data_IF_070476756228
#
_entry.id   IF_070476756228
#
_cell.length_a   1.000
_cell.length_b   1.000
_cell.length_c   1.000
_cell.angle_alpha   90.00
_cell.angle_beta   90.00
_cell.angle_gamma   90.00
#
_symmetry.space_group_name_H-M   'P 1'
#
loop_
_entity.id
_entity.type
_entity.pdbx_description
1 polymer ?
#
# COMPACT_ATOMS: atom_id res chain seq x y z
N UNK A 1 -20.18 87.86 -8.52
CA UNK A 1 -20.90 86.89 -7.55
C UNK A 1 -20.86 85.53 -8.62
N UNK A 2 -20.16 85.36 -8.31
CA UNK A 2 -20.35 83.42 -9.54
C UNK A 2 -20.67 82.90 -8.88
N UNK A 3 -22.00 81.96 -8.90
CA UNK A 3 -22.81 80.69 -8.14
C UNK A 3 -21.92 79.39 -8.99
N UNK A 4 -21.02 78.88 -8.23
CA UNK A 4 -21.10 77.75 -9.42
C UNK A 4 -21.58 76.37 -8.85
N UNK A 5 -22.51 75.94 -10.19
CA UNK A 5 -22.99 74.99 -10.14
C UNK A 5 -22.25 73.28 -9.80
N UNK A 6 -22.50 72.70 -8.91
CA UNK A 6 -22.03 71.25 -8.79
C UNK A 6 -23.49 70.56 -9.60
N UNK A 7 -22.86 69.83 -10.32
CA UNK A 7 -23.81 68.83 -11.17
C UNK A 7 -23.21 67.50 -10.59
N UNK A 8 -24.51 66.73 -9.66
CA UNK A 8 -23.81 65.26 -9.43
C UNK A 8 -24.37 64.42 -10.54
N UNK A 9 -23.09 63.91 -10.74
CA UNK A 9 -23.19 62.38 -11.94
C UNK A 9 -23.47 61.45 -11.17
N UNK A 10 -24.58 60.99 -10.90
CA UNK A 10 -24.83 59.32 -9.70
C UNK A 10 -24.71 58.26 -11.12
N UNK A 11 -23.34 57.74 -10.69
CA UNK A 11 -22.95 56.40 -11.90
C UNK A 11 -23.71 55.49 -11.59
N UNK A 12 -24.44 54.90 -12.02
CA UNK A 12 -25.27 53.26 -12.03
C UNK A 12 -24.41 52.53 -12.40
N UNK A 13 -23.66 51.87 -11.48
CA UNK A 13 -22.65 50.51 -11.64
C UNK A 13 -24.21 49.94 -11.87
N UNK A 14 -24.21 49.42 -13.02
CA UNK A 14 -24.72 48.01 -13.47
C UNK A 14 -24.23 46.78 -13.32
N UNK A 15 -24.32 46.13 -12.32
CA UNK A 15 -23.08 44.73 -12.10
C UNK A 15 -23.90 43.88 -12.77
N UNK A 16 -23.05 43.99 -14.08
CA UNK A 16 -23.62 42.76 -14.71
C UNK A 16 -22.47 41.15 -14.14
N UNK A 17 -23.66 40.72 -13.10
CA UNK A 17 -23.17 39.09 -12.42
C UNK A 17 -22.78 38.24 -13.65
N UNK A 18 -21.47 38.30 -13.98
CA UNK A 18 -20.76 37.09 -14.17
C UNK A 18 -21.55 35.46 -14.14
N UNK A 19 -22.37 35.24 -14.58
CA UNK A 19 -22.96 33.52 -14.07
C UNK A 19 -21.67 32.74 -14.26
N UNK A 20 -21.40 32.94 -13.07
CA UNK A 20 -19.84 31.40 -13.56
C UNK A 20 -20.45 30.34 -14.20
N UNK A 21 -20.01 30.27 -15.18
CA UNK A 21 -20.19 28.97 -15.99
C UNK A 21 -19.93 27.68 -15.10
N UNK A 22 -20.78 26.95 -14.64
CA UNK A 22 -21.24 25.79 -13.90
C UNK A 22 -19.67 24.34 -14.78
N UNK A 23 -18.59 24.60 -14.21
CA UNK A 23 -17.73 23.55 -15.15
C UNK A 23 -18.60 22.44 -15.06
N UNK A 24 -18.98 21.59 -15.95
CA UNK A 24 -19.37 20.69 -16.14
C UNK A 24 -18.98 19.36 -15.70
N UNK A 25 -18.13 19.01 -15.55
CA UNK A 25 -17.26 18.39 -14.77
C UNK A 25 -16.82 18.81 -13.41
N UNK A 26 -17.47 19.88 -12.62
CA UNK A 26 -16.97 20.39 -11.50
C UNK A 26 -16.34 19.53 -10.76
N UNK A 27 -15.59 19.95 -10.05
CA UNK A 27 -14.46 19.54 -8.76
C UNK A 27 -14.84 18.44 -8.34
N UNK A 28 -14.68 17.25 -8.24
CA UNK A 28 -15.09 16.51 -7.13
C UNK A 28 -15.31 16.84 -5.63
N UNK A 29 -16.20 16.46 -4.99
CA UNK A 29 -16.13 17.19 -3.55
C UNK A 29 -15.11 16.61 -2.92
N UNK A 30 -14.19 17.25 -2.22
CA UNK A 30 -13.11 16.54 -1.41
C UNK A 30 -13.48 15.35 -0.53
N UNK A 31 -13.51 14.45 -0.23
CA UNK A 31 -13.64 13.23 0.69
C UNK A 31 -13.85 14.10 1.95
N UNK A 32 -15.06 13.40 2.53
CA UNK A 32 -15.80 13.75 4.01
C UNK A 32 -14.79 12.80 5.24
N UNK A 33 -14.11 13.74 6.14
CA UNK A 33 -13.16 13.22 7.20
C UNK A 33 -14.18 12.67 8.34
N UNK A 34 -13.38 11.27 8.21
CA UNK A 34 -14.04 10.40 9.28
C UNK A 34 -13.96 10.56 10.67
N UNK A 35 -15.21 10.44 10.97
CA UNK A 35 -15.33 10.27 12.32
C UNK A 35 -15.08 9.23 12.91
N UNK A 36 -14.05 9.31 13.78
CA UNK A 36 -12.62 7.79 14.63
C UNK A 36 -13.58 7.59 15.84
N UNK A 37 -13.95 7.10 16.59
CA UNK A 37 -14.52 6.88 17.99
C UNK A 37 -13.69 5.47 18.19
N UNK A 38 -13.48 4.97 19.19
CA UNK A 38 -12.79 3.78 20.03
C UNK A 38 -14.50 2.87 20.54
N UNK A 39 -15.25 2.06 20.38
CA UNK A 39 -16.32 1.87 20.55
C UNK A 39 -16.31 0.57 21.34
N UNK A 40 -14.87 -0.35 21.35
CA UNK A 40 -14.67 -0.56 22.57
C UNK A 40 -13.34 -1.16 22.56
N UNK A 41 -12.33 -1.90 23.27
CA UNK A 41 -10.87 -1.68 23.66
C UNK A 41 -10.20 -2.31 22.58
N UNK A 42 -9.52 -1.39 21.74
CA UNK A 42 -8.88 -1.96 20.04
C UNK A 42 -10.07 -2.19 19.05
N UNK A 43 -11.12 -1.84 19.39
CA UNK A 43 -11.94 -1.57 18.24
C UNK A 43 -12.31 -0.34 17.47
N UNK A 44 -12.66 -0.01 16.72
CA UNK A 44 -12.34 1.77 15.92
C UNK A 44 -13.88 1.35 15.41
N UNK A 45 -14.22 2.30 15.01
CA UNK A 45 -15.22 2.88 13.86
C UNK A 45 -15.00 4.31 13.29
N UNK A 46 -14.64 3.98 11.93
CA UNK A 46 -14.05 4.80 11.18
C UNK A 46 -15.28 5.15 10.06
N UNK A 47 -16.20 6.14 10.62
CA UNK A 47 -16.98 6.13 9.38
C UNK A 47 -18.22 5.45 9.53
N UNK A 48 -18.51 4.21 8.33
CA UNK A 48 -19.35 3.09 8.36
C UNK A 48 -18.58 1.83 8.85
N UNK A 49 -17.27 1.77 8.57
CA UNK A 49 -16.23 0.85 8.52
C UNK A 49 -15.94 0.59 10.44
N UNK A 50 -15.93 -0.49 10.31
CA UNK A 50 -15.44 -1.19 11.90
C UNK A 50 -14.06 -1.61 11.73
N UNK A 51 -13.24 -1.69 12.31
CA UNK A 51 -11.87 -1.82 12.33
C UNK A 51 -11.74 -2.93 14.10
N UNK A 52 -10.84 -3.85 13.58
CA UNK A 52 -10.44 -4.66 14.72
C UNK A 52 -8.86 -4.70 14.48
N UNK A 53 -8.34 -3.92 15.62
CA UNK A 53 -6.66 -4.09 15.81
C UNK A 53 -6.63 -5.30 15.54
N UNK A 54 -6.69 -5.92 16.94
CA UNK A 54 -5.98 -7.31 17.33
C UNK A 54 -5.93 -8.10 16.08
N UNK A 55 -7.18 -8.43 15.49
CA UNK A 55 -7.31 -9.28 14.26
C UNK A 55 -6.52 -8.81 13.04
N UNK A 56 -6.24 -7.50 12.85
CA UNK A 56 -5.99 -6.81 12.06
C UNK A 56 -7.16 -6.92 10.77
N UNK A 57 -8.05 -6.70 10.99
CA UNK A 57 -9.42 -6.46 10.25
C UNK A 57 -10.34 -5.56 10.19
N UNK A 58 -10.78 -5.19 9.03
CA UNK A 58 -12.08 -4.00 8.70
C UNK A 58 -13.00 -5.08 8.38
N UNK A 59 -14.33 -4.47 8.68
CA UNK A 59 -15.52 -4.66 8.73
C UNK A 59 -16.14 -3.72 7.68
N UNK A 60 -16.82 -3.63 6.32
CA UNK A 60 -17.67 -3.02 5.72
C UNK A 60 -19.22 -3.90 5.46
N UNK A 61 -20.04 -2.90 5.39
CA UNK A 61 -21.60 -2.92 4.91
C UNK A 61 -21.50 -3.36 3.30
N UNK A 62 -22.03 -4.19 2.88
CA UNK A 62 -22.39 -4.42 1.17
C UNK A 62 -23.48 -4.83 0.84
N UNK A 63 -24.00 -4.62 -0.10
CA UNK A 63 -25.59 -5.30 -0.61
C UNK A 63 -24.76 -6.54 -1.67
N UNK A 64 -25.48 -7.97 -1.79
CA UNK A 64 -25.46 -8.20 -3.31
C UNK A 64 -25.97 -7.55 -4.49
N UNK A 65 -25.48 -7.06 -5.69
CA UNK A 65 -25.38 -6.33 -6.30
C UNK A 65 -26.16 -7.26 -7.96
N UNK A 66 -25.24 -8.11 -8.45
CA UNK A 66 -25.08 -8.72 -9.20
C UNK A 66 -24.94 -10.58 -9.23
N UNK A 67 -25.70 -11.19 -9.83
CA UNK A 67 -25.22 -12.93 -10.03
C UNK A 67 -25.71 -13.12 -11.67
N UNK A 68 -25.38 -12.74 -12.97
CA UNK A 68 -25.10 -12.66 -14.05
C UNK A 68 -24.28 -11.84 -14.57
N UNK A 69 -23.77 -11.93 -16.12
CA UNK A 69 -23.15 -10.96 -16.62
C UNK A 69 -21.57 -11.16 -16.59
N UNK A 70 -20.57 -9.61 -17.40
CA UNK A 70 -19.37 -9.28 -17.05
C UNK A 70 -19.32 -8.82 -15.49
N UNK A 71 -17.94 -9.08 -15.10
CA UNK A 71 -17.41 -8.70 -14.06
C UNK A 71 -16.56 -8.08 -13.93
N UNK A 72 -16.38 -6.89 -13.64
CA UNK A 72 -15.06 -6.08 -13.36
C UNK A 72 -14.45 -5.92 -12.28
N UNK A 73 -15.44 -5.71 -10.96
CA UNK A 73 -15.56 -5.44 -9.75
C UNK A 73 -16.26 -6.31 -8.79
N UNK A 74 -15.75 -6.52 -7.84
CA UNK A 74 -16.32 -7.29 -6.85
C UNK A 74 -17.08 -6.40 -5.69
N UNK A 75 -16.23 -4.91 -5.66
CA UNK A 75 -16.97 -4.23 -4.30
C UNK A 75 -16.90 -2.79 -5.39
N UNK A 76 -18.03 -2.04 -5.38
CA UNK A 76 -17.80 -0.59 -5.50
C UNK A 76 -18.52 0.20 -4.94
N UNK A 77 -18.54 1.28 -4.79
CA UNK A 77 -20.20 2.52 -4.49
C UNK A 77 -21.03 2.58 -5.30
N UNK A 78 -21.94 3.29 -4.98
CA UNK A 78 -23.35 3.05 -5.37
C UNK A 78 -22.54 4.11 -6.91
N UNK A 79 -21.33 4.85 -6.90
CA UNK A 79 -20.74 5.99 -7.79
C UNK A 79 -20.18 5.13 -8.87
N UNK A 80 -19.86 4.17 -8.36
CA UNK A 80 -18.85 3.39 -9.31
C UNK A 80 -19.71 2.53 -10.55
N UNK A 81 -18.83 1.51 -11.14
CA UNK A 81 -19.49 0.98 -12.44
C UNK A 81 -20.37 -0.34 -11.65
N UNK A 82 -21.31 0.19 -11.55
CA UNK A 82 -22.31 -0.48 -10.18
C UNK A 82 -22.68 -2.27 -11.42
N UNK A 83 -23.04 -2.03 -12.73
CA UNK A 83 -24.03 -3.22 -14.12
C UNK A 83 -22.03 -4.15 -14.13
N UNK A 84 -21.22 -4.08 -13.50
CA UNK A 84 -20.59 -4.99 -13.58
C UNK A 84 -19.09 -5.18 -12.53
N UNK A 85 -20.31 -5.32 -11.48
CA UNK A 85 -19.58 -5.19 -9.74
C UNK A 85 -20.80 -6.32 -9.02
N UNK A 86 -19.92 -7.39 -8.31
CA UNK A 86 -20.43 -8.26 -7.55
C UNK A 86 -21.88 -7.59 -6.53
N UNK A 87 -20.69 -6.49 -5.53
CA UNK A 87 -21.45 -6.11 -4.88
C UNK A 87 -21.19 -4.55 -4.69
N UNK A 88 -22.06 -3.95 -3.68
CA UNK A 88 -22.12 -2.35 -3.49
C UNK A 88 -22.10 -2.19 -2.43
N UNK A 89 -21.16 -0.89 -1.94
CA UNK A 89 -21.34 -0.57 -0.54
C UNK A 89 -21.43 0.80 -0.54
N UNK A 90 -22.23 0.97 0.13
CA UNK A 90 -22.45 3.32 0.92
C UNK A 90 -21.06 3.52 1.47
N UNK A 91 -19.68 2.96 2.18
CA UNK A 91 -18.97 3.23 2.65
C UNK A 91 -17.86 4.02 1.44
N UNK A 92 -17.87 5.58 1.94
CA UNK A 92 -16.53 6.32 1.85
C UNK A 92 -15.07 5.95 1.49
N UNK A 93 -15.05 5.45 0.14
CA UNK A 93 -13.31 4.90 -0.03
C UNK A 93 -12.33 5.82 0.71
N UNK A 94 -12.24 6.68 1.02
CA UNK A 94 -11.75 7.20 2.25
C UNK A 94 -11.88 6.91 3.21
N UNK A 95 -12.98 6.14 3.71
CA UNK A 95 -12.84 6.16 5.23
C UNK A 95 -12.11 4.70 5.42
N UNK A 96 -12.35 3.68 4.20
CA UNK A 96 -12.09 2.74 3.88
C UNK A 96 -10.14 3.41 3.99
N UNK A 97 -9.64 3.94 3.12
CA UNK A 97 -8.43 4.04 3.15
C UNK A 97 -7.68 4.87 4.68
N UNK A 98 -8.36 5.44 5.42
CA UNK A 98 -8.27 5.55 6.71
C UNK A 98 -7.91 4.40 7.83
N UNK A 99 -8.58 3.68 7.40
CA UNK A 99 -8.80 2.06 8.31
C UNK A 99 -8.44 1.47 8.17
N UNK A 100 -7.11 0.92 6.49
CA UNK A 100 -6.25 0.77 6.51
C UNK A 100 -5.05 1.15 6.86
N UNK A 101 -4.65 2.67 6.65
CA UNK A 101 -3.39 2.72 7.18
C UNK A 101 -3.65 3.27 8.87
N UNK A 102 -4.47 2.59 9.68
CA UNK A 102 -4.87 2.57 11.09
C UNK A 102 -3.87 1.14 11.23
N UNK A 103 -4.00 0.12 10.60
CA UNK A 103 -3.49 -0.57 10.50
C UNK A 103 -2.45 -1.22 9.59
N UNK A 104 -1.86 -0.48 9.62
CA UNK A 104 -0.46 -0.07 9.27
C UNK A 104 -0.40 -0.32 7.44
N UNK A 105 -0.88 -0.44 6.60
CA UNK A 105 -0.63 -1.18 5.39
C UNK A 105 -0.66 0.23 4.75
N UNK A 106 0.19 0.40 3.76
CA UNK A 106 0.96 1.27 2.98
C UNK A 106 0.61 1.24 1.71
N UNK A 107 0.03 0.42 1.27
CA UNK A 107 -0.29 0.39 0.00
C UNK A 107 0.84 0.18 -0.96
N UNK A 108 0.27 0.44 -2.45
CA UNK A 108 1.43 0.55 -3.48
C UNK A 108 2.88 1.32 -3.22
N UNK A 109 2.64 2.02 -2.39
CA UNK A 109 3.91 3.45 -2.07
C UNK A 109 3.88 4.47 -2.90
N UNK A 110 3.21 4.21 -4.35
CA UNK A 110 3.29 4.98 -5.21
C UNK A 110 3.14 4.50 -6.46
N UNK A 111 3.77 3.33 -6.26
CA UNK A 111 4.00 2.49 -7.51
C UNK A 111 2.60 2.03 -8.29
N UNK A 112 2.88 1.89 -9.56
CA UNK A 112 1.43 1.50 -10.71
C UNK A 112 1.83 -0.37 -10.16
N UNK A 113 0.21 -0.24 -10.36
CA UNK A 113 0.55 -1.81 -10.75
C UNK A 113 0.93 -1.96 -12.16
N UNK A 114 1.53 -3.16 -12.32
CA UNK A 114 1.82 -3.30 -13.62
C UNK A 114 0.48 -3.98 -14.48
N UNK A 115 0.15 -3.90 -16.29
CA UNK A 115 -0.43 -3.99 -16.93
C UNK A 115 -0.71 -5.35 -17.17
N UNK A 116 1.00 -5.98 -16.89
CA UNK A 116 1.34 -7.27 -17.32
C UNK A 116 0.85 -8.53 -16.28
N UNK A 117 0.03 -9.58 -16.25
CA UNK A 117 -0.50 -10.02 -15.37
C UNK A 117 0.39 -11.18 -14.83
N UNK A 118 1.79 -11.61 -15.18
CA UNK A 118 2.85 -12.05 -14.64
C UNK A 118 3.56 -11.52 -13.81
N UNK A 119 3.20 -10.12 -13.79
CA UNK A 119 4.21 -9.34 -12.54
C UNK A 119 3.65 -9.47 -11.16
N UNK A 120 3.94 -9.36 -10.32
CA UNK A 120 3.36 -9.05 -9.33
C UNK A 120 2.72 -7.78 -8.96
N UNK A 121 1.41 -7.67 -8.01
CA UNK A 121 0.70 -6.36 -7.62
C UNK A 121 1.53 -5.94 -6.69
N UNK A 122 1.78 -4.51 -6.95
CA UNK A 122 2.39 -4.30 -5.41
C UNK A 122 1.02 -3.25 -4.35
N UNK A 123 1.45 -4.22 -3.04
CA UNK A 123 0.72 -3.45 -2.09
C UNK A 123 0.97 -4.23 -0.59
N UNK A 124 -0.39 -4.22 0.33
CA UNK A 124 -0.59 -4.97 1.10
C UNK A 124 -1.39 -6.05 1.12
N UNK A 125 -1.24 -7.28 1.12
CA UNK A 125 -1.88 -8.73 1.30
C UNK A 125 -3.04 -8.73 1.89
N UNK A 126 -4.00 -9.20 1.25
CA UNK A 126 -5.30 -9.01 2.35
C UNK A 126 -6.20 -10.45 1.78
N UNK A 127 -6.94 -11.30 2.86
CA UNK A 127 -7.93 -12.04 2.63
C UNK A 127 -9.80 -11.47 2.64
N UNK A 128 -10.40 -11.77 1.97
CA UNK A 128 -11.52 -11.26 1.59
C UNK A 128 -12.62 -12.45 2.00
N UNK A 129 -13.64 -12.34 3.04
CA UNK A 129 -15.04 -13.59 3.37
C UNK A 129 -15.76 -12.59 3.28
N UNK A 130 -16.79 -12.35 2.48
CA UNK A 130 -18.62 -12.31 3.06
C UNK A 130 -19.16 -13.03 3.80
N UNK A 131 -19.87 -12.46 5.20
CA UNK A 131 -20.32 -12.74 5.71
C UNK A 131 -21.69 -12.42 5.48
N UNK A 132 -23.12 -13.02 6.06
CA UNK A 132 -24.37 -12.85 5.91
C UNK A 132 -25.47 -13.72 6.40
N UNK A 133 -26.37 -13.48 6.57
CA UNK A 133 -27.59 -14.87 7.54
C UNK A 133 -28.35 -14.87 6.46
N UNK A 134 -28.43 -16.07 6.67
CA UNK A 134 -29.74 -16.58 5.95
C UNK A 134 -30.45 -17.59 7.18
N UNK A 135 -31.65 -16.65 7.22
CA UNK A 135 -32.97 -17.58 7.99
C UNK A 135 -32.14 -16.89 9.68
N UNK A 136 -32.25 -17.80 10.55
CA UNK A 136 -31.52 -17.79 11.83
C UNK A 136 -29.90 -18.09 11.32
N UNK A 137 -29.30 -18.69 10.42
CA UNK A 137 -27.96 -18.75 10.18
C UNK A 137 -27.63 -18.23 9.78
N UNK A 138 -25.99 -17.88 10.39
CA UNK A 138 -24.93 -17.02 10.21
C UNK A 138 -23.76 -18.12 9.17
N UNK A 139 -23.63 -17.04 8.02
CA UNK A 139 -23.02 -18.04 6.61
C UNK A 139 -21.71 -16.74 6.53
N UNK A 140 -20.66 -17.68 6.00
CA UNK A 140 -19.68 -16.57 5.70
C UNK A 140 -18.53 -17.63 4.86
N UNK A 141 -18.01 -16.97 3.21
CA UNK A 141 -17.44 -17.32 2.80
C UNK A 141 -16.39 -16.69 1.89
N UNK A 142 -15.26 -17.24 1.39
CA UNK A 142 -14.15 -16.72 0.58
C UNK A 142 -14.80 -16.10 -0.41
N UNK A 143 -14.19 -14.63 -0.69
CA UNK A 143 -15.05 -13.69 -1.73
C UNK A 143 -14.72 -14.74 -3.52
N UNK A 144 -13.39 -15.23 -3.06
CA UNK A 144 -13.28 -16.23 -4.66
C UNK A 144 -14.50 -17.14 -4.92
N UNK A 145 -14.95 -17.99 -4.29
CA UNK A 145 -16.14 -18.60 -4.12
C UNK A 145 -17.55 -18.09 -4.92
N UNK A 146 -17.31 -16.62 -5.48
CA UNK A 146 -18.68 -15.63 -5.66
C UNK A 146 -18.01 -15.44 -7.14
N UNK A 147 -17.22 -15.43 -7.98
CA UNK A 147 -16.69 -14.85 -9.14
C UNK A 147 -15.92 -16.64 -9.80
N UNK A 148 -15.64 -16.49 -11.28
CA UNK A 148 -15.38 -17.56 -12.17
C UNK A 148 -14.84 -17.25 -13.39
N UNK A 149 -13.85 -18.12 -14.22
CA UNK A 149 -13.61 -17.47 -15.19
C UNK A 149 -14.61 -17.99 -15.97
N UNK A 150 -14.63 -17.38 -17.09
CA UNK A 150 -15.34 -17.37 -18.66
C UNK A 150 -14.71 -18.81 -19.34
N UNK A 151 -13.25 -19.19 -19.49
CA UNK A 151 -12.61 -19.79 -20.24
C UNK A 151 -12.62 -21.08 -19.14
N UNK A 152 -13.37 -21.10 -18.13
CA UNK A 152 -13.21 -22.68 -17.43
C UNK A 152 -12.58 -22.75 -16.65
N UNK A 153 -10.95 -22.20 -16.55
CA UNK A 153 -10.08 -22.42 -15.47
C UNK A 153 -10.41 -22.53 -14.26
N UNK A 154 -10.31 -22.81 -13.24
CA UNK A 154 -10.57 -22.23 -12.17
C UNK A 154 -9.64 -21.33 -11.18
N UNK A 155 -10.57 -20.38 -10.31
CA UNK A 155 -10.29 -19.34 -9.89
C UNK A 155 -9.23 -19.83 -8.47
N UNK A 156 -7.64 -19.55 -8.26
CA UNK A 156 -7.22 -20.11 -7.34
C UNK A 156 -7.58 -19.12 -5.91
N UNK A 157 -7.97 -19.68 -5.04
CA UNK A 157 -7.53 -19.23 -3.77
C UNK A 157 -6.33 -18.48 -3.41
N UNK A 158 -6.43 -17.19 -2.60
CA UNK A 158 -5.29 -16.59 -2.37
C UNK A 158 -5.49 -14.98 -2.21
N UNK A 159 -4.37 -14.22 -1.64
CA UNK A 159 -4.86 -12.58 -1.47
C UNK A 159 -5.18 -12.09 -2.66
N UNK A 160 -5.96 -11.26 -1.92
CA UNK A 160 -6.34 -9.82 -2.74
C UNK A 160 -5.29 -8.60 -2.43
N UNK A 161 -4.80 -7.87 -3.33
CA UNK A 161 -3.51 -6.56 -2.68
C UNK A 161 -4.88 -5.44 -2.70
N UNK A 162 -3.86 -4.56 -1.41
CA UNK A 162 -4.54 -3.28 -1.06
C UNK A 162 -3.57 -2.54 -1.59
N UNK A 163 -3.69 -1.83 -2.89
CA UNK A 163 -2.81 -0.86 -3.38
C UNK A 163 -2.88 0.57 -2.77
N UNK A 164 -3.60 1.05 -2.31
CA UNK A 164 -4.43 2.23 -1.82
C UNK A 164 -5.13 3.23 -2.50
N UNK A 165 -5.43 2.97 -4.17
CA UNK A 165 -5.15 3.76 -5.04
C UNK A 165 -4.20 4.98 -5.17
N UNK A 166 -5.01 5.52 -6.06
CA UNK A 166 -3.56 6.78 -5.69
C UNK A 166 -4.49 8.79 -5.79
N UNK A 167 -3.94 9.41 -5.72
CA UNK A 167 -4.23 10.77 -5.84
C UNK A 167 -3.42 11.31 -7.46
N UNK A 168 -4.37 12.09 -7.63
CA UNK A 168 -3.58 12.63 -8.69
C UNK A 168 -4.89 13.75 -8.81
N UNK A 169 -3.96 15.23 -9.09
CA UNK A 169 -4.06 16.58 -9.13
C UNK A 169 -5.00 16.73 -7.67
N UNK A 170 -4.36 16.38 -6.47
CA UNK A 170 -5.26 16.44 -5.46
C UNK A 170 -6.19 15.62 -5.07
N UNK A 171 -6.98 14.54 -6.10
CA UNK A 171 -7.78 13.98 -6.27
C UNK A 171 -7.96 12.41 -5.40
N UNK A 172 -8.65 12.11 -4.97
CA UNK A 172 -8.83 10.77 -4.49
C UNK A 172 -9.49 9.76 -5.55
N UNK A 173 -8.53 8.99 -6.75
CA UNK A 173 -9.38 8.47 -7.56
C UNK A 173 -10.35 7.41 -6.84
N UNK A 174 -10.15 6.73 -6.23
CA UNK A 174 -11.79 5.27 -5.48
C UNK A 174 -12.61 6.17 -5.08
N UNK A 175 -12.17 7.68 -4.67
CA UNK A 175 -13.48 8.75 -4.17
C UNK A 175 -14.26 8.86 -5.00
N UNK A 176 -13.51 9.23 -6.33
CA UNK A 176 -13.96 9.90 -7.38
C UNK A 176 -14.56 8.88 -8.14
N UNK A 177 -14.33 7.64 -8.40
CA UNK A 177 -14.52 6.43 -9.41
C UNK A 177 -15.31 5.70 -8.68
N UNK A 178 -15.54 5.72 -7.10
CA UNK A 178 -16.44 4.30 -6.75
C UNK A 178 -15.56 2.93 -7.06
N UNK A 179 -14.45 3.07 -7.19
CA UNK A 179 -13.99 1.67 -7.18
C UNK A 179 -13.09 1.33 -5.64
N UNK A 180 -13.72 -0.12 -5.56
CA UNK A 180 -12.91 -0.59 -3.85
C UNK A 180 -12.20 -1.72 -4.35
N UNK A 181 -12.86 -2.88 -4.99
CA UNK A 181 -12.20 -4.15 -5.04
C UNK A 181 -12.17 -4.39 -6.79
N UNK A 182 -11.25 -4.41 -7.32
CA UNK A 182 -11.38 -4.79 -9.23
C UNK A 182 -10.45 -6.05 -9.00
N UNK A 183 -11.25 -6.89 -10.24
CA UNK A 183 -10.96 -7.73 -10.62
C UNK A 183 -9.89 -7.89 -11.72
N UNK A 184 -9.95 -6.40 -12.65
CA UNK A 184 -9.09 -6.32 -13.28
C UNK A 184 -7.94 -4.90 -13.42
N UNK A 185 -7.06 -5.02 -13.94
CA UNK A 185 -5.95 -3.79 -13.13
C UNK A 185 -6.60 -2.57 -13.09
N UNK A 186 -6.45 -1.91 -12.15
CA UNK A 186 -6.84 -0.67 -11.66
C UNK A 186 -6.26 -0.23 -10.77
N UNK A 187 -5.70 1.22 -11.03
CA UNK A 187 -4.74 1.89 -10.27
C UNK A 187 -5.62 3.08 -9.78
N UNK A 188 -7.27 3.49 -9.94
CA UNK A 188 -8.09 3.71 -9.27
C UNK A 188 -8.48 2.89 -7.69
N UNK A 189 -8.91 1.61 -8.20
CA UNK A 189 -9.11 0.76 -7.13
C UNK A 189 -8.65 0.63 -6.26
N UNK A 190 -8.87 1.06 -4.52
CA UNK A 190 -8.15 0.50 -3.25
C UNK A 190 -7.14 -1.00 -3.39
N UNK A 191 -8.11 -1.89 -3.78
CA UNK A 191 -7.92 -3.68 -3.91
C UNK A 191 -7.74 -4.16 -5.42
N UNK A 192 -6.74 -4.59 -5.42
CA UNK A 192 -6.63 -5.41 -6.62
C UNK A 192 -6.32 -6.65 -6.83
N UNK A 193 -6.79 -7.06 -7.59
CA UNK A 193 -6.77 -9.00 -8.03
C UNK A 193 -4.98 -8.96 -8.67
N UNK A 194 -4.54 -10.32 -8.08
CA UNK A 194 -2.98 -10.37 -8.10
C UNK A 194 -3.10 -11.74 -9.09
N UNK A 195 -4.41 -12.10 -9.83
CA UNK A 195 -4.50 -13.40 -10.16
C UNK A 195 -4.69 -12.92 -12.23
N UNK A 196 -4.00 -14.23 -12.41
CA UNK A 196 -3.65 -14.05 -14.12
C UNK A 196 -4.92 -14.02 -14.57
N UNK A 197 -5.07 -13.47 -15.96
CA UNK A 197 -6.35 -12.66 -16.22
C UNK A 197 -7.19 -11.27 -15.89
N UNK A 198 -6.23 -10.78 -14.90
CA UNK A 198 -6.61 -9.03 -14.40
C UNK A 198 -6.13 -8.36 -15.64
N UNK A 199 -5.60 -8.63 -16.74
CA UNK A 199 -5.16 -7.99 -18.14
C UNK A 199 -6.89 -7.69 -19.23
N UNK A 200 -7.86 -8.63 -18.31
CA UNK A 200 -8.77 -9.16 -19.46
C UNK A 200 -9.96 -8.88 -18.71
N UNK A 201 -10.86 -7.73 -19.33
CA UNK A 201 -12.40 -7.49 -18.69
C UNK A 201 -12.99 -8.59 -18.99
N UNK A 202 -13.25 -9.30 -20.19
CA UNK A 202 -13.93 -10.16 -20.23
C UNK A 202 -14.03 -11.70 -19.89
N UNK A 203 -13.21 -12.00 -19.58
CA UNK A 203 -12.97 -13.34 -18.18
C UNK A 203 -13.39 -13.59 -17.32
N UNK A 204 -13.81 -12.58 -16.32
CA UNK A 204 -14.40 -12.83 -15.19
C UNK A 204 -16.06 -12.79 -15.56
N UNK A 205 -16.92 -13.56 -14.33
CA UNK A 205 -17.90 -13.52 -14.36
C UNK A 205 -18.51 -14.39 -12.87
N UNK A 206 -19.68 -13.51 -12.32
CA UNK A 206 -20.08 -14.12 -11.31
C UNK A 206 -20.17 -15.43 -11.44
N UNK A 207 -20.12 -16.28 -10.11
CA UNK A 207 -20.63 -17.57 -9.59
C UNK A 207 -22.21 -17.52 -8.10
N UNK A 208 -23.14 -17.43 -8.74
CA UNK A 208 -24.10 -17.79 -8.19
C UNK A 208 -24.44 -18.78 -7.36
N UNK A 209 -23.38 -19.78 -7.26
CA UNK A 209 -23.89 -21.19 -6.68
C UNK A 209 -23.19 -20.61 -5.16
N UNK A 210 -24.02 -20.32 -4.27
CA UNK A 210 -23.82 -20.23 -2.48
C UNK A 210 -23.62 -18.89 -2.22
N UNK A 211 -23.61 -17.84 -3.71
CA UNK A 211 -24.68 -16.35 -3.35
C UNK A 211 -25.64 -15.82 -2.60
N UNK A 212 -25.68 -15.27 -1.33
CA UNK A 212 -27.08 -14.70 -1.19
C UNK A 212 -27.78 -14.29 -1.96
N UNK A 213 -28.71 -14.30 -1.92
CA UNK A 213 -29.71 -13.82 -2.70
C UNK A 213 -29.36 -11.83 -2.93
N UNK A 214 -29.73 -11.84 -4.50
CA UNK A 214 -29.64 -10.31 -4.93
C UNK A 214 -30.70 -9.40 -3.81
N UNK A 215 -30.10 -8.06 -3.90
CA UNK A 215 -30.34 -7.37 -2.87
C UNK A 215 -30.25 -7.25 -1.17
N UNK A 216 -29.29 -8.59 -1.17
CA UNK A 216 -29.39 -9.12 0.06
C UNK A 216 -27.88 -8.16 0.90
N UNK A 217 -28.35 -7.91 2.08
CA UNK A 217 -26.93 -7.19 3.05
C UNK A 217 -26.08 -8.24 3.37
N UNK A 218 -24.50 -7.87 3.75
CA UNK A 218 -23.70 -8.99 4.21
C UNK A 218 -22.63 -8.29 4.59
N UNK A 219 -21.29 -8.45 5.08
CA UNK A 219 -20.73 -7.60 5.90
C UNK A 219 -19.31 -8.12 4.66
N UNK A 220 -18.74 -7.56 4.14
CA UNK A 220 -17.24 -7.97 3.50
C UNK A 220 -16.07 -7.41 5.37
N UNK A 221 -15.99 -8.70 5.08
CA UNK A 221 -14.36 -8.57 6.24
C UNK A 221 -13.42 -8.65 5.25
N UNK A 222 -12.55 -7.96 5.11
CA UNK A 222 -10.76 -7.94 4.83
C UNK A 222 -9.82 -7.77 6.51
N UNK A 223 -9.41 -9.22 5.92
CA UNK A 223 -8.20 -9.51 7.02
C UNK A 223 -6.55 -8.93 6.54
N UNK A 224 -5.92 -7.86 6.72
CA UNK A 224 -5.04 -7.85 6.49
C UNK A 224 -3.49 -9.20 7.15
N UNK A 225 -2.98 -9.72 6.13
CA UNK A 225 -1.91 -11.11 6.58
C UNK A 225 -0.96 -10.26 6.51
N UNK A 226 0.31 -10.82 7.93
CA UNK A 226 1.28 -10.41 8.42
C UNK A 226 2.44 -10.16 7.06
N UNK A 227 3.22 -8.88 6.94
CA UNK A 227 3.81 -9.36 5.95
C UNK A 227 4.69 -10.48 5.60
N UNK A 228 4.67 -11.00 4.77
CA UNK A 228 6.26 -11.98 4.45
C UNK A 228 7.85 -11.40 5.00
N UNK A 229 7.71 -11.83 5.93
CA UNK A 229 9.58 -11.27 6.06
C UNK A 229 10.07 -11.23 4.79
N UNK A 230 10.48 -10.37 4.40
CA UNK A 230 11.12 -10.64 3.06
C UNK A 230 12.50 -10.90 3.86
N UNK A 231 12.72 -11.97 3.17
CA UNK A 231 14.28 -12.15 3.50
C UNK A 231 14.84 -11.61 2.42
N UNK A 232 15.65 -9.99 2.30
CA UNK A 232 16.11 -9.22 1.55
C UNK A 232 17.12 -10.36 0.59
N UNK A 233 16.48 -10.43 -0.16
CA UNK A 233 17.97 -11.24 -1.38
C UNK A 233 19.18 -10.11 -0.86
N UNK A 234 20.27 -10.93 -0.77
CA UNK A 234 21.27 -9.87 -0.90
C UNK A 234 21.48 -9.37 -2.15
N UNK A 235 21.15 -7.47 -1.96
CA UNK A 235 21.37 -6.72 -3.16
C UNK A 235 22.91 -6.35 -2.71
N UNK A 236 23.55 -6.53 -1.48
CA UNK A 236 24.93 -6.35 -1.29
C UNK A 236 25.91 -7.11 -1.42
N UNK A 237 27.20 -7.04 -1.75
CA UNK A 237 28.48 -7.58 -1.96
C UNK A 237 28.38 -8.60 -0.57
N UNK A 238 29.14 -9.96 -0.16
CA UNK A 238 28.86 -10.37 0.82
C UNK A 238 30.55 -10.08 1.31
N UNK A 239 31.08 -9.94 2.20
CA UNK A 239 32.27 -9.30 3.42
C UNK A 239 33.19 -10.44 2.73
N UNK A 240 32.76 -11.96 2.46
CA UNK A 240 33.93 -13.08 1.89
C UNK A 240 34.31 -12.73 0.64
N UNK A 241 33.34 -11.85 -0.39
CA UNK A 241 33.99 -11.25 -1.33
C UNK A 241 34.80 -10.34 -1.60
N UNK A 242 35.41 -9.79 -0.48
CA UNK A 242 36.25 -8.56 0.03
C UNK A 242 37.26 -8.80 0.18
N UNK A 243 38.52 -8.56 -0.16
CA UNK A 243 39.92 -8.14 0.46
C UNK A 243 40.37 -7.17 0.61
N UNK A 244 41.30 -6.94 1.40
CA UNK A 244 42.08 -5.84 1.97
C UNK A 244 43.46 -5.71 1.89
N UNK A 245 43.70 -4.63 1.12
CA UNK A 245 44.97 -4.54 0.39
C UNK A 245 45.59 -3.34 0.63
N UNK A 246 47.15 -3.31 0.91
CA UNK A 246 48.27 -2.17 1.64
C UNK A 246 48.25 -1.26 0.02
N UNK A 247 48.77 -0.49 0.29
CA UNK A 247 49.10 0.59 -1.00
C UNK A 247 50.16 -0.01 -2.24
N UNK A 248 50.73 -0.98 -1.93
CA UNK A 248 51.46 -1.72 -3.20
C UNK A 248 50.58 -3.10 -3.57
N UNK A 249 49.18 -2.73 -3.26
CA UNK A 249 48.32 -4.03 -3.67
C UNK A 249 48.77 -5.21 -3.55
N UNK A 250 49.17 -5.78 -2.50
CA UNK A 250 49.16 -6.77 -1.76
C UNK A 250 47.90 -7.38 -0.47
N UNK A 251 47.11 -8.61 -0.48
CA UNK A 251 46.38 -8.82 0.32
C UNK A 251 47.14 -8.64 1.95
N UNK A 252 46.06 -8.40 2.43
CA UNK A 252 47.01 -8.26 4.15
C UNK A 252 45.63 -8.27 5.01
N UNK A 253 45.91 -8.74 6.36
CA UNK A 253 45.02 -8.80 7.49
C UNK A 253 44.26 -8.01 7.81
N UNK A 254 43.04 -7.93 8.30
CA UNK A 254 42.10 -7.60 8.78
C UNK A 254 42.73 -6.18 9.43
N UNK A 255 43.34 -6.43 10.31
CA UNK A 255 43.54 -5.17 11.60
C UNK A 255 44.68 -4.46 11.11
N UNK A 256 45.21 -5.13 9.32
CA UNK A 256 46.26 -3.85 9.34
C UNK A 256 45.76 -2.44 8.32
N UNK A 257 46.23 -1.84 8.21
CA UNK A 257 45.86 -0.34 7.48
C UNK A 257 45.98 -0.88 5.89
N UNK A 258 44.77 -0.54 5.17
CA UNK A 258 44.69 -0.60 3.79
C UNK A 258 43.01 -0.38 3.20
N UNK A 259 42.83 -0.80 2.14
CA UNK A 259 41.70 -0.40 1.63
C UNK A 259 40.89 -1.96 0.79
N UNK A 260 39.47 -2.00 0.91
CA UNK A 260 38.64 -2.97 0.65
C UNK A 260 38.41 -2.53 -1.01
N UNK A 261 38.52 -3.81 -1.40
CA UNK A 261 38.45 -4.18 -2.84
C UNK A 261 37.98 -5.63 -3.07
N UNK A 262 36.75 -5.82 -4.31
CA UNK A 262 36.18 -6.85 -4.26
C UNK A 262 37.26 -7.34 -4.94
N UNK A 263 37.10 -9.09 -4.71
CA UNK A 263 38.05 -10.33 -4.80
C UNK A 263 38.54 -10.25 -6.39
N UNK A 264 39.84 -9.99 -7.20
CA UNK A 264 40.39 -10.16 -8.41
C UNK A 264 39.57 -8.59 -9.22
N UNK A 265 39.45 -7.29 -8.53
CA UNK A 265 39.03 -6.06 -9.05
C UNK A 265 40.76 -5.58 -8.57
N UNK A 266 40.81 -4.54 -9.20
CA UNK A 266 41.90 -3.24 -9.44
C UNK A 266 41.27 -2.13 -8.29
N UNK A 267 40.23 -1.91 -8.70
CA UNK A 267 39.63 -0.56 -7.97
C UNK A 267 39.43 -0.91 -6.73
N UNK A 268 39.24 0.13 -6.01
CA UNK A 268 39.16 0.16 -4.70
C UNK A 268 37.38 0.06 -4.46
N UNK A 269 36.71 -0.94 -3.45
CA UNK A 269 35.43 -1.22 -3.19
C UNK A 269 34.52 0.07 -3.00
N UNK A 270 33.43 0.01 -4.11
CA UNK A 270 32.24 1.19 -3.21
C UNK A 270 30.83 0.63 -3.41
N UNK A 271 30.06 0.44 -2.23
CA UNK A 271 28.86 0.24 -2.70
C UNK A 271 28.56 -0.47 -1.28
N UNK A 272 27.79 -1.28 -0.93
CA UNK A 272 26.84 -2.09 -0.07
C UNK A 272 27.46 -3.45 0.31
N UNK A 273 27.92 -3.28 1.32
CA UNK A 273 28.29 -4.76 1.84
C UNK A 273 26.70 -5.82 3.07
N UNK A 274 26.61 -6.65 2.74
CA UNK A 274 25.97 -7.38 3.62
C UNK A 274 26.04 -8.45 4.03
N UNK A 275 26.01 -8.66 5.51
CA UNK A 275 25.95 -10.44 5.87
C UNK A 275 24.48 -10.73 6.08
N UNK A 276 24.48 -12.08 6.85
CA UNK A 276 23.11 -12.58 7.28
C UNK A 276 23.35 -13.85 7.96
N UNK A 277 22.60 -14.02 9.43
CA UNK A 277 22.56 -15.28 9.79
C UNK A 277 21.92 -16.60 9.23
N UNK A 278 22.59 -17.49 10.10
CA UNK A 278 22.23 -18.61 9.33
C UNK A 278 20.64 -18.93 9.04
N UNK A 279 20.00 -18.04 10.01
CA UNK A 279 18.36 -17.61 10.18
C UNK A 279 17.84 -17.46 9.10
N UNK A 280 18.81 -16.39 7.82
CA UNK A 280 18.66 -15.44 6.72
C UNK A 280 17.87 -14.05 7.30
N UNK A 281 18.10 -13.80 8.64
CA UNK A 281 17.96 -12.16 9.31
C UNK A 281 19.00 -11.58 8.70
N UNK A 282 19.13 -10.38 8.73
CA UNK A 282 20.43 -9.43 8.45
C UNK A 282 21.21 -9.64 9.77
N UNK A 283 22.55 -9.79 9.28
CA UNK A 283 23.49 -9.87 10.60
C UNK A 283 23.95 -8.22 10.69
N UNK A 284 24.79 -7.99 9.16
CA UNK A 284 25.19 -6.11 9.09
C UNK A 284 25.04 -5.90 7.82
N UNK A 285 25.31 -4.42 7.88
CA UNK A 285 25.22 -3.57 6.42
C UNK A 285 25.98 -2.95 6.92
N UNK A 286 26.99 -2.50 6.28
CA UNK A 286 28.08 -1.90 5.69
C UNK A 286 28.11 -0.81 4.43
N UNK A 287 28.48 0.27 4.51
CA UNK A 287 28.61 1.31 3.14
C UNK A 287 29.95 1.42 3.23
N UNK A 288 30.75 1.09 2.00
CA UNK A 288 32.30 1.64 1.28
C UNK A 288 32.12 2.75 0.45
N UNK A 289 32.62 3.52 0.40
CA UNK A 289 32.99 4.23 -0.83
C UNK A 289 35.15 4.38 -0.59
N UNK A 290 35.08 4.00 -1.85
CA UNK A 290 36.70 3.96 -1.87
C UNK A 290 37.85 3.14 -1.25
N UNK A 291 36.82 1.91 -0.98
CA UNK A 291 37.97 1.16 -0.01
C UNK A 291 37.58 1.21 1.18
N UNK A 292 36.94 2.39 1.80
CA UNK A 292 37.34 2.76 3.15
C UNK A 292 35.58 2.80 3.39
N UNK A 293 35.30 2.60 4.64
CA UNK A 293 34.13 2.52 5.11
C UNK A 293 33.08 4.18 5.20
N UNK A 294 32.35 4.32 4.74
CA UNK A 294 31.03 5.19 5.03
C UNK A 294 30.16 5.34 5.02
N UNK A 295 29.48 6.59 5.74
CA UNK A 295 28.24 6.40 6.04
C UNK A 295 27.94 5.60 6.76
N UNK A 296 26.49 5.05 7.12
CA UNK A 296 25.79 4.54 8.13
C UNK A 296 26.72 2.78 8.01
N UNK A 297 27.09 2.47 9.39
CA UNK A 297 27.05 0.95 9.29
C UNK A 297 26.64 0.00 10.20
N UNK A 298 25.53 -0.91 10.37
CA UNK A 298 24.50 -1.04 11.10
C UNK A 298 24.59 -2.85 11.44
N UNK A 299 24.37 -3.14 12.72
CA UNK A 299 24.58 -4.87 13.13
C UNK A 299 23.47 -4.90 13.79
N UNK A 300 22.48 -6.01 13.71
CA UNK A 300 21.79 -6.52 14.24
C UNK A 300 22.04 -8.12 15.11
N UNK A 301 21.47 -8.17 16.40
CA UNK A 301 21.45 -9.55 16.83
C UNK A 301 20.47 -10.77 15.82
N UNK A 302 20.50 -11.80 16.28
CA UNK A 302 19.60 -13.49 15.38
C UNK A 302 18.21 -12.58 15.69
N UNK A 303 17.82 -12.08 16.88
CA UNK A 303 16.31 -11.73 17.02
C UNK A 303 15.67 -10.84 15.95
N UNK A 304 17.13 -10.10 15.40
CA UNK A 304 16.32 -8.58 14.51
C UNK A 304 16.56 -7.46 14.75
N UNK A 305 16.54 -7.34 16.58
CA UNK A 305 16.87 -6.16 16.95
C UNK A 305 18.39 -5.33 16.44
N UNK A 306 18.15 -3.73 16.64
CA UNK A 306 19.67 -3.54 16.36
C UNK A 306 20.36 -3.67 16.91
N UNK A 307 22.13 -4.01 17.00
CA UNK A 307 23.33 -4.46 18.37
C UNK A 307 23.74 -3.04 18.63
N UNK A 308 24.18 -2.40 17.31
CA UNK A 308 25.13 -1.24 17.12
C UNK A 308 24.93 -0.68 15.28
N UNK A 309 24.97 1.05 15.57
CA UNK A 309 24.59 1.24 14.60
C UNK A 309 26.20 2.72 14.62
N UNK A 310 26.79 2.28 13.75
CA UNK A 310 27.92 3.63 13.65
C UNK A 310 28.34 4.55 12.79
N UNK A 311 28.76 5.37 12.36
CA UNK A 311 28.79 6.75 11.37
C UNK A 311 30.21 6.97 11.05
N UNK A 312 30.59 6.75 9.91
CA UNK A 312 31.56 6.83 9.04
C UNK A 312 31.98 7.96 8.14
N UNK A 313 33.34 8.34 8.36
CA UNK A 313 33.33 10.00 7.58
C UNK A 313 35.00 9.50 7.17
N UNK A 314 34.83 9.02 5.83
CA UNK A 314 36.47 9.11 5.18
C UNK A 314 37.38 7.76 6.00
N UNK A 315 36.45 7.02 6.46
CA UNK A 315 36.94 5.85 7.27
C UNK A 315 37.50 5.46 8.80
N UNK A 316 36.87 7.08 8.86
CA UNK A 316 36.85 7.51 10.65
C UNK A 316 35.75 7.26 11.59
N UNK A 317 35.46 6.02 12.51
CA UNK A 317 34.29 6.50 12.99
C UNK A 317 34.17 7.75 13.90
N UNK A 318 32.69 8.38 13.97
CA UNK A 318 32.23 9.83 13.87
C UNK A 318 31.51 9.65 15.36
N UNK A 319 30.76 8.42 15.20
CA UNK A 319 29.32 8.29 16.12
C UNK A 319 28.98 6.66 16.43
N UNK A 320 28.89 6.46 17.44
CA UNK A 320 28.71 5.04 17.43
C UNK A 320 27.57 5.20 19.19
N UNK A 321 26.53 3.79 18.47
CA UNK A 321 25.38 3.63 19.54
C UNK A 321 25.25 2.32 19.43
N UNK A 322 24.54 1.98 20.34
CA UNK A 322 24.75 0.43 21.03
C UNK A 322 23.36 0.09 21.88
N UNK A 323 22.45 -1.16 21.38
CA UNK A 323 21.37 -1.60 22.22
C UNK A 323 21.91 -3.17 22.38
N UNK A 324 20.93 -3.45 23.78
CA UNK A 324 20.88 -4.62 24.06
C UNK A 324 19.83 -5.70 23.39
N UNK A 325 19.92 -6.76 23.51
CA UNK A 325 19.19 -7.74 22.59
C UNK A 325 17.63 -7.58 22.84
N UNK A 326 16.93 -6.88 24.23
CA UNK A 326 15.93 -6.43 23.84
C UNK A 326 15.31 -5.13 23.37
N UNK A 327 16.72 -4.47 23.06
CA UNK A 327 16.25 -3.41 21.89
C UNK A 327 16.35 -1.65 22.59
N UNK A 328 17.18 -1.89 24.20
CA UNK A 328 16.81 -0.82 24.87
C UNK A 328 18.28 0.05 24.32
N UNK A 329 18.83 1.08 24.54
CA UNK A 329 20.12 1.77 23.82
C UNK A 329 20.79 1.80 25.46
N UNK A 330 21.87 1.50 25.10
CA UNK A 330 23.04 2.05 26.40
C UNK A 330 23.62 3.09 25.85
N UNK A 331 23.85 3.35 27.07
CA UNK A 331 24.79 4.51 27.25
C UNK A 331 26.42 4.14 26.89
#
# INVERSE_FOLDING_TARGET
MKRKLFALITLCALGVGVAQEKDPFGKPEPPRKPNIKEIAPGILQVGTVRLEKKKREIHLPVTINMNEGPLEYLVVTGKGKVHESLLVTTVEPFHLQVAMLLLNCKGSDGHLIPEDDSKPVPGDAVIMELHWTEGKKKKKARLENFFRRADGKKVKEGPFIFNGSRVFDGIFLAQRDGSIVSLITDNAAQFNNPRKGRDNDDIWRPQPKGLPPLDSNGTLVVRVLPKKKETKKPTGVKLGDLEKRNAEGKPIGLSEAGLWFLRGKKEPYTGLVESFYNNGKMESQINYKQGVRAGVETHWYENGQKRWEMIYKSGRMVSKKQWDVDGNEQK
#
